data_IF_056617536548
#
_entry.id   IF_056617536548
#
_cell.length_a   1.000
_cell.length_b   1.000
_cell.length_c   1.000
_cell.angle_alpha   90.00
_cell.angle_beta   90.00
_cell.angle_gamma   90.00
#
_symmetry.space_group_name_H-M   'P 1'
#
loop_
_entity.id
_entity.type
_entity.pdbx_description
1 polymer ?
#
# COMPACT_ATOMS: atom_id res chain seq x y z
N UNK A 1 -15.36 -14.99 -3.23
CA UNK A 1 -15.27 -15.66 -4.35
C UNK A 1 -16.73 -16.86 -4.30
N UNK A 2 -17.44 -16.76 -3.01
CA UNK A 2 -18.61 -18.03 -2.09
C UNK A 2 -19.43 -17.64 -3.45
N UNK A 3 -19.80 -16.09 -3.13
CA UNK A 3 -21.07 -15.68 -4.02
C UNK A 3 -21.33 -15.88 -5.58
N UNK A 4 -19.98 -15.40 -5.67
CA UNK A 4 -19.96 -15.23 -7.47
C UNK A 4 -19.98 -16.71 -7.81
N UNK A 5 -19.71 -17.79 -7.23
CA UNK A 5 -19.68 -19.35 -7.38
C UNK A 5 -21.16 -19.31 -7.85
N UNK A 6 -21.93 -19.37 -6.40
CA UNK A 6 -22.99 -19.43 -6.31
C UNK A 6 -24.09 -18.82 -7.52
N UNK A 7 -23.85 -17.57 -7.83
CA UNK A 7 -24.62 -17.24 -8.51
C UNK A 7 -24.09 -17.52 -10.20
N UNK A 8 -23.18 -18.69 -10.49
CA UNK A 8 -22.29 -18.96 -11.60
C UNK A 8 -21.79 -18.11 -12.54
N UNK A 9 -21.58 -17.29 -11.60
CA UNK A 9 -20.44 -15.90 -12.54
C UNK A 9 -19.15 -16.06 -12.49
N UNK A 10 -18.60 -15.14 -13.71
CA UNK A 10 -16.53 -16.05 -13.76
C UNK A 10 -16.31 -14.86 -13.70
N UNK A 11 -14.41 -15.02 -13.81
CA UNK A 11 -13.72 -13.77 -13.42
C UNK A 11 -12.77 -14.52 -14.33
N UNK A 12 -11.73 -13.42 -15.13
CA UNK A 12 -10.82 -13.37 -15.64
C UNK A 12 -9.86 -12.99 -14.88
N UNK A 13 -8.15 -13.33 -14.97
CA UNK A 13 -7.42 -12.51 -14.54
C UNK A 13 -6.93 -11.57 -15.29
N UNK A 14 -6.80 -10.51 -14.84
CA UNK A 14 -6.25 -9.43 -15.29
C UNK A 14 -4.87 -9.18 -15.94
N UNK A 15 -4.76 -8.59 -17.34
CA UNK A 15 -3.96 -8.60 -18.17
C UNK A 15 -2.50 -8.17 -17.32
N UNK A 16 -1.51 -8.73 -16.42
CA UNK A 16 -0.70 -8.13 -15.94
C UNK A 16 0.61 -8.45 -16.66
N UNK A 17 0.93 -8.80 -17.70
CA UNK A 17 2.15 -9.48 -18.34
C UNK A 17 2.98 -8.53 -19.46
N UNK A 18 4.11 -8.58 -19.10
CA UNK A 18 5.06 -7.23 -19.63
C UNK A 18 5.90 -6.55 -19.02
N UNK A 19 6.14 -4.73 -19.00
CA UNK A 19 6.49 -3.76 -18.75
C UNK A 19 5.60 -3.20 -17.83
N UNK A 20 5.88 -2.87 -16.26
CA UNK A 20 4.85 -1.95 -15.81
C UNK A 20 5.60 -0.78 -15.96
N UNK A 21 4.93 0.46 -15.37
CA UNK A 21 5.63 2.05 -15.99
C UNK A 21 5.65 2.72 -14.44
N UNK A 22 6.39 3.76 -13.80
CA UNK A 22 6.34 4.36 -12.92
C UNK A 22 7.01 5.47 -13.23
N UNK A 23 6.06 6.33 -13.38
CA UNK A 23 6.07 7.97 -13.67
C UNK A 23 5.65 8.85 -12.25
N UNK A 24 6.93 9.52 -11.31
CA UNK A 24 6.38 9.57 -9.87
C UNK A 24 7.69 10.89 -10.19
N UNK A 25 7.43 12.14 -9.49
CA UNK A 25 8.26 12.94 -9.41
C UNK A 25 7.52 14.60 -9.89
N UNK A 26 6.62 14.48 -10.98
CA UNK A 26 6.34 15.62 -11.43
C UNK A 26 6.24 15.34 -13.09
N UNK A 27 6.07 16.24 -14.06
CA UNK A 27 5.51 16.28 -15.34
C UNK A 27 7.00 15.91 -16.15
N UNK A 28 7.97 16.58 -15.79
CA UNK A 28 9.15 16.15 -16.48
C UNK A 28 10.41 15.30 -15.88
N UNK A 29 9.63 14.37 -15.04
CA UNK A 29 10.28 13.38 -14.20
C UNK A 29 10.55 12.14 -15.53
N UNK A 30 11.59 11.38 -15.30
CA UNK A 30 11.81 10.49 -15.89
C UNK A 30 10.97 9.17 -15.65
N UNK A 31 10.20 8.40 -17.34
CA UNK A 31 9.65 7.32 -16.86
C UNK A 31 10.53 6.43 -16.55
N UNK A 32 10.23 5.49 -15.85
CA UNK A 32 11.14 4.23 -15.30
C UNK A 32 10.06 2.99 -15.87
N UNK A 33 10.44 1.60 -16.07
CA UNK A 33 9.92 0.41 -16.99
C UNK A 33 10.46 -1.07 -15.60
N UNK A 34 9.29 -1.52 -15.68
CA UNK A 34 10.19 -2.41 -14.41
C UNK A 34 9.19 -3.76 -14.75
N UNK A 35 9.74 -5.49 -14.29
CA UNK A 35 9.01 -6.17 -15.07
C UNK A 35 8.38 -7.15 -13.82
N UNK A 36 9.25 -6.91 -12.49
CA UNK A 36 8.94 -7.65 -11.27
C UNK A 36 7.85 -6.80 -10.58
N UNK A 37 7.30 -7.26 -9.35
CA UNK A 37 6.70 -6.24 -8.36
C UNK A 37 7.13 -5.36 -7.62
N UNK A 38 8.46 -5.35 -7.87
CA UNK A 38 9.14 -4.25 -7.19
C UNK A 38 9.57 -2.74 -8.53
N UNK A 39 8.85 -1.63 -7.71
CA UNK A 39 9.11 -0.81 -8.74
C UNK A 39 10.26 -0.38 -8.82
N UNK A 40 10.68 0.10 -9.71
CA UNK A 40 12.18 1.06 -9.99
C UNK A 40 12.00 2.22 -9.31
N UNK A 41 12.80 1.73 -8.15
CA UNK A 41 13.15 3.04 -7.09
C UNK A 41 14.63 3.04 -6.68
N UNK A 42 14.85 3.90 -6.29
CA UNK A 42 16.34 3.88 -5.51
C UNK A 42 16.56 2.87 -3.98
N UNK A 43 17.56 2.39 -4.05
CA UNK A 43 17.36 1.42 -2.89
C UNK A 43 17.29 1.45 -1.94
N UNK A 44 17.70 3.29 -1.34
CA UNK A 44 17.50 3.84 -0.53
C UNK A 44 15.43 3.81 -0.47
N UNK A 45 15.07 4.11 -1.12
CA UNK A 45 13.56 4.69 -1.40
C UNK A 45 13.28 2.84 -0.86
N UNK A 46 13.72 1.87 -1.61
CA UNK A 46 12.81 1.01 -1.44
C UNK A 46 13.06 0.38 -0.45
N UNK A 47 14.12 0.62 0.44
CA UNK A 47 14.56 0.34 2.29
C UNK A 47 13.35 1.22 3.33
N UNK A 48 13.23 2.31 2.72
CA UNK A 48 12.39 3.64 3.65
C UNK A 48 10.84 2.94 3.38
N UNK A 49 10.31 2.75 1.94
CA UNK A 49 9.33 2.71 1.56
C UNK A 49 8.80 0.61 1.98
N UNK A 50 9.81 -0.24 2.22
CA UNK A 50 9.77 -1.42 3.18
C UNK A 50 9.13 -1.37 4.30
N UNK A 51 9.95 -0.33 5.16
CA UNK A 51 9.72 -0.31 6.76
C UNK A 51 8.45 0.89 6.86
N UNK A 52 7.91 1.36 5.86
CA UNK A 52 6.41 1.95 6.24
C UNK A 52 5.54 1.22 6.08
N UNK A 53 5.53 0.40 4.85
CA UNK A 53 4.95 -0.69 4.69
C UNK A 53 4.44 -1.77 5.99
N UNK A 54 5.78 -2.20 6.45
CA UNK A 54 5.76 -2.98 7.39
C UNK A 54 5.30 -2.59 8.81
N UNK A 55 5.46 -1.34 8.96
CA UNK A 55 4.90 -0.59 10.27
C UNK A 55 3.42 -0.33 9.87
N UNK A 56 2.87 -0.13 8.36
CA UNK A 56 1.17 -0.34 8.53
C UNK A 56 0.44 -1.37 8.80
N UNK A 57 1.31 -3.19 8.07
CA UNK A 57 1.35 -3.95 8.11
C UNK A 57 0.89 -4.57 9.88
N UNK A 58 2.26 -4.19 10.45
CA UNK A 58 2.11 -3.46 11.91
C UNK A 58 0.81 -3.39 12.83
N UNK A 59 0.42 -2.16 12.32
CA UNK A 59 -0.53 -1.77 12.68
C UNK A 59 -2.01 -2.32 12.59
N UNK A 60 -2.27 -2.57 11.40
CA UNK A 60 -3.15 -3.21 10.51
C UNK A 60 -3.47 -4.59 11.72
N UNK A 61 -2.54 -5.38 11.71
CA UNK A 61 -2.96 -6.71 13.27
C UNK A 61 -3.45 -6.05 14.24
N UNK A 62 -3.18 -4.78 14.39
CA UNK A 62 -3.64 -4.49 16.17
C UNK A 62 -5.54 -4.13 16.33
N UNK A 63 -6.17 -3.44 14.86
CA UNK A 63 -7.16 -3.45 14.60
C UNK A 63 -8.01 -4.13 14.65
N UNK A 64 -8.83 -3.91 15.90
CA UNK A 64 -10.44 -4.98 15.90
C UNK A 64 -11.45 -4.61 14.59
N UNK A 65 -11.55 -5.32 13.49
CA UNK A 65 -12.23 -4.86 12.66
C UNK A 65 -13.70 -4.86 13.06
N UNK A 66 -14.38 -6.42 14.04
CA UNK A 66 -15.81 -6.05 14.33
C UNK A 66 -15.69 -4.85 15.15
N UNK A 67 -15.15 -4.37 15.90
CA UNK A 67 -15.40 -3.28 16.66
C UNK A 67 -14.26 -2.11 16.82
N UNK A 68 -14.01 -1.38 16.14
CA UNK A 68 -12.84 -0.14 15.54
C UNK A 68 -12.58 0.16 17.15
N UNK A 69 -13.80 0.36 17.86
CA UNK A 69 -13.38 1.53 19.41
C UNK A 69 -12.68 0.49 20.03
N UNK A 70 -12.45 -0.99 19.90
CA UNK A 70 -11.51 -1.85 21.06
C UNK A 70 -10.42 -1.69 20.29
N UNK A 71 -10.02 -1.19 19.46
CA UNK A 71 -8.92 -1.19 18.55
C UNK A 71 -7.54 -0.27 19.91
N UNK A 72 -6.52 -0.98 20.21
CA UNK A 72 -5.30 -0.08 21.10
C UNK A 72 -5.58 1.16 20.45
N UNK A 73 -5.37 2.52 20.90
CA UNK A 73 -5.36 3.54 20.91
C UNK A 73 -5.89 4.13 19.82
N UNK A 74 -7.54 3.48 19.34
CA UNK A 74 -8.04 3.56 18.42
C UNK A 74 -8.39 5.22 18.17
N UNK A 75 -8.88 5.98 19.61
CA UNK A 75 -9.14 7.86 19.65
C UNK A 75 -7.17 8.38 18.60
N UNK A 76 -6.43 8.04 19.29
CA UNK A 76 -5.73 8.59 18.60
C UNK A 76 -4.78 8.90 17.45
N UNK A 77 -5.24 7.15 16.88
CA UNK A 77 -5.44 6.81 15.55
C UNK A 77 -6.19 7.86 14.62
N UNK A 78 -7.57 7.74 15.31
CA UNK A 78 -8.78 8.21 14.28
C UNK A 78 -8.47 9.63 14.20
N UNK A 79 -7.76 10.37 15.09
CA UNK A 79 -7.89 11.78 15.45
C UNK A 79 -6.26 12.22 14.11
N UNK A 80 -5.82 11.21 14.26
CA UNK A 80 -4.59 11.45 12.81
C UNK A 80 -4.69 11.22 11.24
N UNK A 81 -4.15 11.75 10.68
CA UNK A 81 -4.76 11.76 9.04
C UNK A 81 -3.56 10.86 8.64
N UNK A 82 -3.86 10.17 7.30
CA UNK A 82 -2.96 9.26 6.97
C UNK A 82 -1.32 9.58 6.86
N UNK A 83 -1.84 11.29 6.05
CA UNK A 83 -0.81 12.08 5.70
C UNK A 83 0.15 12.05 6.91
N UNK A 84 -0.34 12.81 7.76
CA UNK A 84 0.83 13.01 9.38
C UNK A 84 1.05 11.57 10.24
N UNK A 85 0.38 10.36 9.60
CA UNK A 85 1.13 9.16 9.83
C UNK A 85 2.32 9.11 8.55
N UNK A 86 1.91 9.05 7.89
CA UNK A 86 3.43 9.11 7.01
C UNK A 86 4.69 9.68 7.03
N UNK A 87 4.41 11.48 7.24
CA UNK A 87 5.08 12.39 7.90
C UNK A 87 6.19 12.27 9.07
N UNK A 88 5.60 11.13 9.77
CA UNK A 88 6.10 10.86 11.38
C UNK A 88 7.05 9.30 10.76
N UNK A 89 6.74 8.74 9.91
CA UNK A 89 7.23 7.50 9.89
C UNK A 89 8.07 7.44 8.47
N UNK A 90 7.87 7.79 7.71
CA UNK A 90 8.62 7.96 6.23
C UNK A 90 10.00 8.36 6.13
N UNK A 91 10.88 8.17 5.94
CA UNK A 91 12.51 8.99 6.10
C UNK A 91 12.62 9.98 4.63
N UNK A 92 12.32 9.41 3.72
CA UNK A 92 12.11 9.63 2.05
C UNK A 92 10.77 10.81 1.38
N UNK A 93 10.92 11.86 0.92
CA UNK A 93 9.85 12.81 -0.01
C UNK A 93 9.93 12.81 -0.98
#
# INVERSE_FOLDING_TARGET
MELIKDLGLEVYPQFNVGKKVLHVGGPTCKVRMYRTSIPALSPLVLLDFSQLLWKINRLCRTVCVQDLLRTPNAVELDSMTLHSYIDKNAWTQ
#
